data_IF_392002880359
#
_entry.id   IF_392002880359
#
_cell.length_a   1.000
_cell.length_b   1.000
_cell.length_c   1.000
_cell.angle_alpha   90.00
_cell.angle_beta   90.00
_cell.angle_gamma   90.00
#
_symmetry.space_group_name_H-M   'P 1'
#
loop_
_entity.id
_entity.type
_entity.pdbx_description
1 polymer ?
#
# COMPACT_ATOMS: atom_id res chain seq x y z
N UNK A 1 -18.34 -3.57 -1.40
CA UNK A 1 -17.73 -1.87 -0.66
C UNK A 1 -16.54 -1.60 -1.30
N UNK A 2 -17.11 -0.41 -2.18
CA UNK A 2 -15.89 -0.12 -2.66
C UNK A 2 -15.88 1.81 -2.34
N UNK A 3 -16.55 2.16 -1.22
CA UNK A 3 -17.19 3.52 -1.18
C UNK A 3 -15.85 4.58 -1.03
N UNK A 4 -14.84 4.26 -0.63
CA UNK A 4 -13.59 5.15 -0.45
C UNK A 4 -12.67 4.44 -1.64
N UNK A 5 -12.87 4.48 -2.74
CA UNK A 5 -11.87 3.78 -4.14
C UNK A 5 -12.74 3.86 -5.44
N UNK A 6 -13.77 4.72 -5.23
CA UNK A 6 -14.28 5.58 -6.62
C UNK A 6 -13.23 5.66 -7.47
N UNK A 7 -13.94 5.87 -8.86
CA UNK A 7 -12.90 6.26 -10.47
C UNK A 7 -12.11 7.35 -10.16
N UNK A 8 -12.88 8.68 -9.57
CA UNK A 8 -12.77 9.87 -9.73
C UNK A 8 -11.85 10.02 -9.04
N UNK A 9 -11.97 9.95 -6.85
CA UNK A 9 -10.93 9.62 -6.26
C UNK A 9 -9.72 9.57 -6.43
N UNK A 10 -9.57 7.81 -7.51
CA UNK A 10 -8.72 7.09 -7.85
C UNK A 10 -7.69 7.83 -8.50
N UNK A 11 -8.39 8.51 -9.47
CA UNK A 11 -7.78 9.43 -10.73
C UNK A 11 -7.07 10.44 -10.52
N UNK A 12 -7.73 11.38 -9.66
CA UNK A 12 -7.06 12.83 -8.95
C UNK A 12 -5.96 11.84 -7.62
N UNK A 13 -5.41 10.99 -7.00
CA UNK A 13 -4.97 10.35 -6.47
C UNK A 13 -3.69 9.96 -7.33
N UNK A 14 -4.16 9.55 -8.36
CA UNK A 14 -2.71 9.05 -9.55
C UNK A 14 -2.06 10.31 -10.02
N UNK A 15 -2.97 11.49 -10.62
CA UNK A 15 -2.39 12.66 -10.95
C UNK A 15 -1.46 13.40 -9.69
N UNK A 16 -1.69 13.42 -8.69
CA UNK A 16 -0.80 13.45 -7.48
C UNK A 16 -0.03 12.87 -7.34
N UNK A 17 0.05 11.32 -7.41
CA UNK A 17 1.38 10.56 -7.42
C UNK A 17 2.11 10.86 -8.23
N UNK A 18 1.67 11.41 -10.06
CA UNK A 18 2.53 11.57 -11.02
C UNK A 18 3.05 13.05 -10.35
N UNK A 19 2.96 13.73 -10.11
CA UNK A 19 3.21 15.46 -9.73
C UNK A 19 3.85 14.44 -8.81
N UNK A 20 4.21 14.34 -7.62
CA UNK A 20 4.82 13.95 -6.62
C UNK A 20 6.14 13.54 -6.93
N UNK A 21 5.93 12.44 -8.53
CA UNK A 21 7.16 11.75 -8.90
C UNK A 21 7.76 12.23 -10.00
N UNK A 22 7.23 13.52 -10.47
CA UNK A 22 8.02 14.16 -10.97
C UNK A 22 8.93 15.09 -10.21
N UNK A 23 8.19 16.11 -9.00
CA UNK A 23 9.07 16.67 -8.25
C UNK A 23 9.74 15.66 -7.70
N UNK A 24 10.20 15.18 -7.45
CA UNK A 24 11.17 14.44 -6.84
C UNK A 24 12.28 13.67 -7.30
N UNK A 25 12.03 13.36 -9.16
CA UNK A 25 12.61 13.30 -9.69
C UNK A 25 13.66 14.21 -10.39
N UNK A 26 12.68 15.14 -10.34
CA UNK A 26 13.22 16.22 -11.23
C UNK A 26 14.22 17.74 -10.20
N UNK A 27 13.23 17.57 -8.94
CA UNK A 27 14.03 18.83 -7.69
C UNK A 27 15.12 17.75 -7.19
N UNK A 28 14.89 16.30 -6.46
CA UNK A 28 15.48 15.81 -5.85
C UNK A 28 16.69 15.17 -6.56
N UNK A 29 16.68 14.74 -7.74
CA UNK A 29 17.47 13.63 -8.73
C UNK A 29 17.20 12.58 -8.05
N UNK A 30 15.61 12.32 -7.51
CA UNK A 30 15.51 10.79 -6.65
C UNK A 30 14.22 10.44 -7.17
N UNK A 31 14.58 8.39 -7.41
CA UNK A 31 13.15 7.65 -7.66
C UNK A 31 12.42 7.26 -6.22
N UNK A 32 11.22 8.25 -5.74
CA UNK A 32 10.84 7.65 -5.11
C UNK A 32 10.34 5.81 -4.71
N UNK A 33 10.63 5.71 -3.43
CA UNK A 33 10.04 4.02 -3.48
C UNK A 33 8.47 4.15 -3.26
N UNK A 34 7.78 4.05 -3.92
CA UNK A 34 6.13 4.01 -3.59
C UNK A 34 6.01 2.36 -3.15
N UNK A 35 5.11 1.99 -2.00
CA UNK A 35 4.21 0.94 -1.79
C UNK A 35 3.14 0.64 -2.08
N UNK A 36 2.71 0.05 -0.73
CA UNK A 36 0.60 0.19 -0.41
C UNK A 36 0.09 -0.06 -1.99
N UNK A 37 -0.81 1.16 -1.96
CA UNK A 37 -1.81 0.47 -3.18
C UNK A 37 -1.46 1.16 -4.58
N UNK A 38 -0.76 2.27 -4.85
CA UNK A 38 -0.48 2.64 -6.12
C UNK A 38 1.01 1.99 -6.03
N UNK A 39 1.29 1.12 -5.65
CA UNK A 39 2.51 -0.33 -5.70
C UNK A 39 2.04 -1.22 -6.53
N UNK A 40 0.88 -1.56 -6.08
CA UNK A 40 0.43 -2.79 -6.62
C UNK A 40 -0.47 -2.52 -7.67
N UNK A 41 -1.21 -1.53 -7.88
CA UNK A 41 -1.73 -0.87 -9.19
C UNK A 41 -0.57 -0.85 -10.90
N UNK A 42 0.42 -0.72 -9.95
CA UNK A 42 1.72 -0.48 -11.18
C UNK A 42 2.16 -2.18 -11.97
N UNK A 43 1.84 -2.90 -11.58
CA UNK A 43 1.73 -4.03 -11.74
C UNK A 43 0.61 -5.01 -12.68
N UNK A 44 -0.75 -4.48 -11.59
CA UNK A 44 -1.86 -5.07 -11.91
C UNK A 44 -2.61 -4.94 -13.39
N UNK A 45 -2.23 -3.07 -12.84
CA UNK A 45 -3.73 -2.10 -13.39
C UNK A 45 -5.19 -2.50 -13.05
N UNK A 46 -4.97 -2.82 -11.39
CA UNK A 46 -6.49 -3.31 -11.01
C UNK A 46 -6.71 -1.92 -10.18
N UNK A 47 -7.51 -2.13 -8.85
CA UNK A 47 -7.91 -0.83 -8.05
C UNK A 47 -6.82 0.17 -7.71
N UNK A 48 -7.12 1.74 -8.14
CA UNK A 48 -5.96 2.52 -7.70
C UNK A 48 -5.98 2.68 -6.20
N UNK A 49 -5.93 3.33 -5.67
CA UNK A 49 -5.43 3.89 -4.14
C UNK A 49 -5.79 5.68 -3.88
N UNK A 50 -6.48 5.62 -2.70
CA UNK A 50 -6.57 7.02 -2.32
C UNK A 50 -4.87 7.61 -1.75
N UNK A 51 -4.45 7.09 -1.02
CA UNK A 51 -2.86 7.25 -0.15
C UNK A 51 -1.93 7.04 -1.42
N UNK A 52 -0.81 7.93 -0.68
CA UNK A 52 0.19 7.73 -1.53
C UNK A 52 1.50 7.20 -0.52
N UNK A 53 1.84 6.38 -0.73
CA UNK A 53 2.34 5.25 0.55
C UNK A 53 4.25 5.80 -0.04
N UNK A 54 5.08 6.00 0.56
CA UNK A 54 6.17 6.22 0.05
C UNK A 54 7.28 6.06 1.11
N UNK A 55 8.30 5.10 1.41
CA UNK A 55 9.33 4.99 1.60
C UNK A 55 10.87 5.51 1.38
N UNK A 56 11.05 6.70 2.08
CA UNK A 56 12.65 7.37 2.03
C UNK A 56 13.53 6.86 2.73
N UNK A 57 15.01 6.72 2.16
CA UNK A 57 15.94 6.00 2.47
C UNK A 57 16.27 6.67 4.15
N UNK A 58 15.98 7.49 4.67
CA UNK A 58 16.29 8.51 5.63
C UNK A 58 15.05 9.28 5.91
N UNK A 59 15.02 10.34 7.85
CA UNK A 59 14.37 10.98 7.75
C UNK A 59 14.72 12.51 7.67
N UNK A 60 16.22 12.95 7.17
CA UNK A 60 15.99 13.92 6.75
C UNK A 60 16.14 14.16 5.04
N UNK A 61 16.05 13.23 4.12
CA UNK A 61 15.50 13.12 3.06
C UNK A 61 14.29 13.30 2.93
N UNK A 62 13.34 12.31 3.84
CA UNK A 62 12.31 12.59 4.09
C UNK A 62 11.64 13.48 4.08
N UNK A 63 11.89 14.57 5.52
CA UNK A 63 11.93 15.90 6.06
C UNK A 63 11.75 16.87 4.75
N UNK A 64 12.93 16.75 3.83
CA UNK A 64 13.58 17.76 3.33
C UNK A 64 12.18 18.24 2.06
N UNK A 65 12.15 16.85 1.46
CA UNK A 65 11.31 16.36 0.18
C UNK A 65 10.18 16.80 0.84
N UNK A 66 9.48 16.09 1.52
CA UNK A 66 7.89 16.48 2.21
C UNK A 66 7.84 17.79 2.35
N UNK A 67 8.64 18.59 3.12
CA UNK A 67 8.20 20.18 3.67
C UNK A 67 8.46 21.23 2.41
N UNK A 68 8.77 20.55 1.40
CA UNK A 68 9.53 21.69 0.02
C UNK A 68 7.47 21.03 -0.65
N UNK A 69 7.55 19.91 -0.58
CA UNK A 69 6.66 19.14 -1.57
C UNK A 69 5.36 19.96 -1.10
N UNK A 70 4.75 19.70 0.15
CA UNK A 70 3.76 20.55 0.59
C UNK A 70 3.48 21.77 0.44
N UNK A 71 4.27 22.05 0.89
CA UNK A 71 4.36 24.32 0.60
C UNK A 71 4.17 24.22 -1.19
N UNK A 72 4.86 24.07 -2.31
CA UNK A 72 4.57 24.15 -2.85
C UNK A 72 3.58 23.47 -3.78
N UNK A 73 2.67 22.75 -3.15
CA UNK A 73 1.65 22.16 -3.89
C UNK A 73 0.13 21.81 -2.84
N UNK A 74 0.02 22.95 -2.30
CA UNK A 74 -1.53 23.23 -1.51
C UNK A 74 -1.64 22.32 -0.62
N UNK A 75 -0.96 21.66 0.28
CA UNK A 75 -1.13 20.84 1.19
C UNK A 75 -1.65 21.50 2.23
N UNK A 76 -2.52 20.89 3.39
CA UNK A 76 -3.01 21.77 4.77
C UNK A 76 -2.36 20.83 5.67
N UNK A 77 -1.64 21.72 6.67
CA UNK A 77 -1.84 20.77 7.86
C UNK A 77 -2.65 20.61 8.85
N UNK A 78 -3.20 19.54 9.19
CA UNK A 78 -4.44 18.82 10.05
C UNK A 78 -3.90 18.49 11.20
N UNK A 79 -4.82 17.93 12.06
CA UNK A 79 -4.44 17.40 13.37
C UNK A 79 -3.58 17.83 14.91
N UNK A 80 -3.58 17.55 15.32
CA UNK A 80 -3.25 18.59 17.28
C UNK A 80 -2.18 18.88 17.21
N UNK A 81 -1.39 19.36 17.96
CA UNK A 81 0.28 19.66 17.54
C UNK A 81 0.97 18.66 18.11
N UNK A 82 0.37 17.40 18.59
CA UNK A 82 1.23 16.27 19.01
C UNK A 82 1.53 15.19 17.40
N UNK A 83 0.15 15.28 16.64
CA UNK A 83 0.17 15.01 15.36
C UNK A 83 -0.37 15.59 14.40
N UNK A 84 0.87 15.85 13.53
CA UNK A 84 0.66 16.94 12.33
C UNK A 84 0.65 15.85 11.02
N UNK A 85 -0.54 15.74 10.57
CA UNK A 85 -0.66 15.02 9.05
C UNK A 85 -0.70 15.99 8.39
N UNK A 86 -0.24 15.79 6.98
CA UNK A 86 -0.42 16.96 5.77
C UNK A 86 -2.02 16.64 4.29
N UNK A 87 -2.63 16.80 4.40
CA UNK A 87 -3.65 16.58 3.53
C UNK A 87 -3.90 17.83 2.58
N UNK A 88 -3.70 17.09 1.01
CA UNK A 88 -4.02 17.84 0.20
C UNK A 88 -6.20 17.36 -0.39
N UNK A 89 -6.74 18.69 0.29
CA UNK A 89 -8.63 17.98 0.05
C UNK A 89 -9.06 18.34 -1.74
N UNK A 90 -9.61 17.66 -1.75
CA UNK A 90 -9.88 17.82 -2.85
C UNK A 90 -11.63 17.52 -3.40
N UNK A 91 -12.36 18.52 -3.91
CA UNK A 91 -13.76 18.38 -4.50
C UNK A 91 -13.67 17.27 -5.45
N UNK A 92 -14.98 16.32 -5.13
CA UNK A 92 -15.35 15.62 -5.96
C UNK A 92 -16.99 15.18 -5.79
N UNK A 93 -17.35 14.63 -6.70
CA UNK A 93 -18.91 14.14 -6.45
C UNK A 93 -19.80 13.84 -5.51
N UNK A 94 -18.70 13.36 -4.49
CA UNK A 94 -19.40 12.82 -3.34
C UNK A 94 -18.90 13.62 -2.05
N UNK A 95 -18.33 14.98 -2.38
CA UNK A 95 -17.51 15.78 -1.55
C UNK A 95 -16.36 16.15 -1.02
N UNK A 96 -15.80 16.43 -0.73
CA UNK A 96 -14.51 16.97 0.29
C UNK A 96 -14.05 15.58 0.25
N UNK A 97 -12.76 15.27 0.15
CA UNK A 97 -11.85 14.50 0.11
C UNK A 97 -10.21 14.63 0.53
N UNK A 98 -9.50 13.96 0.69
CA UNK A 98 -8.25 14.13 1.44
C UNK A 98 -7.40 13.29 0.77
N UNK A 99 -6.56 13.68 0.31
CA UNK A 99 -4.86 12.80 -0.76
C UNK A 99 -3.77 13.26 0.40
N UNK A 100 -3.31 11.77 0.76
CA UNK A 100 -2.72 12.00 1.73
C UNK A 100 -1.28 11.30 1.23
N UNK A 101 -0.04 11.75 1.40
CA UNK A 101 1.24 10.91 1.20
C UNK A 101 2.06 10.84 2.90
N UNK A 102 1.58 9.45 2.98
CA UNK A 102 2.04 8.88 4.06
C UNK A 102 3.55 8.01 3.61
N UNK A 103 4.00 8.71 4.60
CA UNK A 103 5.79 8.56 4.69
C UNK A 103 6.36 8.23 5.63
N UNK A 104 7.09 6.63 5.32
CA UNK A 104 8.14 6.11 6.35
C UNK A 104 9.59 6.17 6.02
N UNK A 105 10.86 5.90 6.55
CA UNK A 105 11.92 5.69 6.06
C UNK A 105 12.62 4.13 6.23
N UNK A 106 13.15 3.75 5.65
CA UNK A 106 14.14 2.57 6.07
C UNK A 106 14.10 2.27 6.79
N UNK A 107 14.81 3.21 8.52
CA UNK A 107 14.55 2.47 9.63
C UNK A 107 12.98 2.34 10.60
N UNK A 108 12.39 2.63 9.83
CA UNK A 108 10.60 2.23 10.28
C UNK A 108 10.58 1.03 10.37
N UNK A 109 9.75 0.30 10.67
CA UNK A 109 9.18 -1.51 10.70
C UNK A 109 7.72 -0.92 11.40
N UNK A 110 7.01 -1.51 10.11
CA UNK A 110 5.53 -2.02 11.01
C UNK A 110 5.80 -2.76 12.08
N UNK A 111 5.16 -2.79 12.91
CA UNK A 111 5.39 -3.87 14.45
C UNK A 111 3.32 -4.82 14.57
N UNK A 112 3.07 -5.58 14.32
CA UNK A 112 1.49 -6.54 14.87
C UNK A 112 2.07 -7.11 16.04
N UNK A 113 1.83 -6.33 17.06
CA UNK A 113 2.25 -7.05 18.16
C UNK A 113 1.40 -8.52 18.75
N UNK A 114 0.30 -8.19 18.69
CA UNK A 114 -0.34 -9.58 18.65
C UNK A 114 -0.10 -10.79 18.31
N UNK A 115 0.52 -10.63 16.75
CA UNK A 115 0.61 -11.67 15.75
C UNK A 115 2.16 -11.90 15.75
N UNK A 116 3.07 -11.18 16.85
CA UNK A 116 4.58 -11.49 16.85
C UNK A 116 5.10 -11.08 14.98
N UNK A 117 4.48 -10.26 14.67
CA UNK A 117 4.75 -9.66 12.86
C UNK A 117 5.82 -8.37 12.83
N UNK A 118 6.60 -8.59 12.30
CA UNK A 118 7.73 -7.47 11.79
C UNK A 118 7.85 -7.29 10.89
N UNK A 119 7.81 -6.37 9.84
CA UNK A 119 7.57 -5.86 8.26
C UNK A 119 8.76 -4.21 8.46
N UNK A 120 10.09 -4.75 8.37
CA UNK A 120 10.63 -3.59 7.83
C UNK A 120 10.76 -3.15 6.32
N UNK A 121 10.29 -1.73 6.83
CA UNK A 121 10.29 -0.95 5.47
C UNK A 121 11.93 -0.64 4.21
N UNK A 122 12.90 -0.91 5.43
CA UNK A 122 13.94 -1.39 4.46
C UNK A 122 13.91 -2.45 3.62
N UNK A 123 13.11 -3.45 3.43
CA UNK A 123 12.78 -4.29 2.39
C UNK A 123 12.55 -3.44 1.20
N UNK A 124 11.41 -2.94 1.06
CA UNK A 124 11.23 -1.82 0.58
C UNK A 124 12.19 -1.12 -0.65
N UNK A 125 13.16 -1.13 0.23
CA UNK A 125 14.09 0.00 -0.41
C UNK A 125 15.29 -1.11 -1.54
N UNK A 126 15.18 -1.98 -0.28
CA UNK A 126 16.41 -3.16 -1.26
C UNK A 126 15.83 -4.26 -1.94
N UNK A 127 14.68 -3.90 -2.29
CA UNK A 127 13.72 -4.99 -3.12
C UNK A 127 12.82 -4.57 -3.98
N UNK A 128 13.36 -3.50 -4.56
CA UNK A 128 12.52 -2.33 -5.44
C UNK A 128 12.79 -3.03 -7.05
N UNK A 129 12.28 -2.26 -8.06
CA UNK A 129 12.47 -2.25 -9.21
C UNK A 129 11.96 -0.95 -9.57
N UNK A 130 13.05 -0.24 -10.46
CA UNK A 130 12.53 0.94 -11.18
C UNK A 130 11.62 0.78 -12.42
N UNK A 131 10.39 1.30 -12.09
CA UNK A 131 9.10 1.40 -12.83
C UNK A 131 8.77 2.52 -13.25
N UNK A 132 8.48 2.62 -14.90
CA UNK A 132 8.03 3.58 -15.14
C UNK A 132 6.54 4.30 -14.96
N UNK A 133 6.17 5.28 -14.73
CA UNK A 133 4.23 5.68 -14.31
C UNK A 133 3.84 5.83 -15.69
N UNK A 134 3.88 7.29 -16.03
CA UNK A 134 3.33 8.14 -16.92
C UNK A 134 4.48 9.20 -17.24
N UNK A 135 4.52 9.58 -18.77
CA UNK A 135 5.66 10.41 -19.36
C UNK A 135 6.97 9.88 -19.31
N UNK A 136 7.66 10.82 -18.54
CA UNK A 136 9.29 11.19 -17.80
C UNK A 136 9.48 10.95 -16.57
N UNK A 137 8.24 10.08 -15.88
CA UNK A 137 8.27 10.02 -14.41
C UNK A 137 8.71 8.59 -14.01
N UNK A 138 9.64 8.35 -12.95
CA UNK A 138 9.69 6.70 -12.93
C UNK A 138 9.78 6.41 -11.01
N UNK A 139 9.56 5.78 -10.47
CA UNK A 139 9.62 5.15 -9.20
C UNK A 139 10.17 3.99 -8.92
N UNK A 140 10.48 3.55 -7.63
CA UNK A 140 10.83 1.99 -7.01
C UNK A 140 9.98 1.79 -6.80
N UNK A 141 9.60 0.39 -7.06
CA UNK A 141 7.86 -0.32 -6.92
C UNK A 141 8.69 -1.63 -6.39
N UNK A 142 8.40 -2.22 -4.84
CA UNK A 142 8.89 -3.11 -4.54
C UNK A 142 8.50 -4.93 -5.34
N UNK A 143 9.75 -5.59 -5.22
CA UNK A 143 9.39 -6.53 -6.11
C UNK A 143 7.95 -7.57 -5.40
N UNK A 144 7.30 -8.20 -6.43
CA UNK A 144 5.72 -8.96 -6.12
C UNK A 144 5.51 -9.63 -4.87
N UNK A 145 6.50 -10.57 -4.72
CA UNK A 145 6.01 -11.45 -3.19
C UNK A 145 6.63 -10.35 -2.25
N UNK A 146 7.43 -9.13 -2.38
CA UNK A 146 7.65 -8.59 -1.02
C UNK A 146 6.17 -7.33 -0.81
N UNK A 147 5.68 -7.23 -2.00
CA UNK A 147 4.15 -6.14 -1.68
C UNK A 147 3.22 -7.21 -1.61
N UNK A 148 3.11 -8.36 -1.59
CA UNK A 148 2.09 -9.56 -1.30
C UNK A 148 2.11 -9.55 0.46
N UNK A 149 3.32 -9.96 0.49
CA UNK A 149 3.80 -10.08 2.35
C UNK A 149 3.40 -8.57 2.97
N UNK A 150 3.70 -7.76 2.11
CA UNK A 150 3.28 -6.56 3.16
C UNK A 150 1.58 -6.27 3.17
N UNK A 151 0.96 -6.53 1.90
CA UNK A 151 -0.80 -6.68 1.65
C UNK A 151 -1.47 -7.52 2.94
N UNK A 152 -0.44 -9.02 3.09
CA UNK A 152 -1.04 -9.64 3.78
C UNK A 152 -0.76 -9.42 5.65
N UNK A 153 0.48 -8.83 5.83
CA UNK A 153 0.15 -8.53 6.87
C UNK A 153 -0.34 -7.15 6.86
N UNK A 154 -0.69 -6.58 6.58
CA UNK A 154 -1.73 -5.15 6.22
C UNK A 154 -3.52 -5.72 6.71
N UNK A 155 -3.69 -6.71 6.17
CA UNK A 155 -5.17 -7.17 6.01
C UNK A 155 -4.73 -7.54 7.50
N UNK A 156 -4.18 -8.39 8.18
CA UNK A 156 -4.03 -9.12 9.45
C UNK A 156 -4.07 -8.15 10.34
N UNK A 157 -3.26 -7.19 10.71
CA UNK A 157 -2.96 -6.17 11.32
C UNK A 157 -4.22 -5.31 11.70
N UNK A 158 -4.84 -4.97 10.39
CA UNK A 158 -5.84 -4.39 10.49
C UNK A 158 -7.31 -4.83 10.88
N UNK A 159 -7.37 -6.44 10.65
CA UNK A 159 -8.22 -7.62 11.47
C UNK A 159 -8.18 -7.61 12.81
N UNK A 160 -6.90 -7.67 13.50
CA UNK A 160 -6.66 -7.16 14.74
C UNK A 160 -6.73 -5.46 15.43
N UNK A 161 -6.46 -5.23 14.74
CA UNK A 161 -6.98 -3.89 15.24
C UNK A 161 -8.69 -3.71 15.19
N UNK A 162 -9.37 -4.25 14.53
CA UNK A 162 -10.48 -4.00 14.36
C UNK A 162 -11.54 -4.72 15.43
N UNK A 163 -10.57 -5.36 16.06
CA UNK A 163 -11.51 -6.38 17.22
C UNK A 163 -11.62 -4.97 18.06
N UNK A 164 -11.16 -4.44 18.48
CA UNK A 164 -11.43 -2.62 19.40
C UNK A 164 -11.05 -1.38 18.98
N UNK A 165 -11.57 -1.42 17.51
CA UNK A 165 -11.56 -0.15 16.90
C UNK A 165 -13.08 0.51 17.49
N UNK A 166 -13.30 1.79 17.42
CA UNK A 166 -14.71 2.15 17.21
C UNK A 166 -15.33 2.31 16.19
N UNK A 167 -13.66 3.40 15.07
CA UNK A 167 -14.64 2.87 13.36
C UNK A 167 -14.57 1.84 13.08
N UNK A 168 -15.35 0.99 12.43
CA UNK A 168 -14.98 -0.41 12.09
C UNK A 168 -14.97 0.10 10.29
N UNK A 169 -16.22 0.90 9.46
CA UNK A 169 -16.33 0.72 8.51
C UNK A 169 -15.20 1.45 7.60
N UNK A 170 -14.30 2.57 8.15
CA UNK A 170 -12.84 2.28 7.60
C UNK A 170 -11.70 1.57 7.50
N UNK A 171 -11.65 0.74 8.34
CA UNK A 171 -10.95 -0.36 8.97
C UNK A 171 -11.26 -1.76 8.02
N UNK A 172 -12.87 -1.69 7.75
CA UNK A 172 -13.14 -3.14 6.58
C UNK A 172 -12.89 -2.38 4.88
N UNK A 173 -13.24 -1.42 4.88
CA UNK A 173 -13.27 -0.85 3.49
C UNK A 173 -11.50 -1.36 3.56
N UNK A 174 -10.00 -1.15 4.39
CA UNK A 174 -8.71 -1.19 4.04
C UNK A 174 -8.78 -2.32 3.90
N UNK A 175 -9.03 -3.26 5.17
CA UNK A 175 -9.35 -5.07 4.94
C UNK A 175 -9.58 -5.42 3.59
N UNK A 176 -10.92 -4.85 3.32
CA UNK A 176 -10.60 -5.13 1.69
C UNK A 176 -10.25 -5.00 0.62
N UNK A 177 -9.72 -3.69 0.42
CA UNK A 177 -8.60 -3.26 -0.41
C UNK A 177 -7.10 -4.00 -0.33
N UNK A 178 -6.87 -4.59 0.79
CA UNK A 178 -5.52 -5.43 1.07
C UNK A 178 -5.93 -6.58 0.85
N UNK A 179 -6.83 -7.16 0.90
CA UNK A 179 -7.63 -8.69 0.13
C UNK A 179 -7.76 -8.69 -1.19
N UNK A 180 -8.35 -7.26 -2.08
CA UNK A 180 -8.47 -7.42 -3.43
C UNK A 180 -6.95 -6.67 -3.97
N UNK A 181 -6.02 -6.38 -2.92
CA UNK A 181 -4.75 -6.48 -3.70
C UNK A 181 -4.08 -7.37 -3.66
N UNK A 182 -3.81 -8.16 -2.50
CA UNK A 182 -3.53 -9.76 -2.80
C UNK A 182 -4.28 -10.58 -3.92
N UNK A 183 -5.38 -10.61 -3.89
CA UNK A 183 -5.80 -11.37 -4.93
C UNK A 183 -5.33 -10.91 -6.15
N UNK A 184 -5.49 -9.58 -6.70
CA UNK A 184 -4.76 -9.05 -7.82
C UNK A 184 -3.55 -9.33 -8.06
N UNK A 185 -2.82 -9.37 -6.89
CA UNK A 185 -1.10 -9.79 -7.28
C UNK A 185 -1.50 -11.26 -7.49
N UNK A 186 -1.63 -12.17 -6.78
CA UNK A 186 -1.73 -13.33 -6.93
C UNK A 186 -2.15 -14.12 -8.33
N UNK A 187 -3.24 -13.22 -8.83
CA UNK A 187 -3.72 -13.75 -9.93
C UNK A 187 -2.48 -13.30 -11.22
N UNK A 188 -2.15 -12.04 -11.03
CA UNK A 188 -1.05 -11.48 -11.96
C UNK A 188 0.21 -12.53 -12.16
N UNK A 189 0.55 -12.54 -10.91
CA UNK A 189 1.95 -13.76 -10.54
C UNK A 189 1.75 -14.86 -10.26
N UNK A 190 0.80 -15.97 -10.73
CA UNK A 190 0.81 -16.95 -10.72
C UNK A 190 1.59 -18.14 -10.69
N UNK A 191 3.26 -17.52 -11.45
CA UNK A 191 4.34 -18.23 -11.75
C UNK A 191 5.63 -17.63 -10.79
N UNK A 192 5.83 -16.78 -10.48
CA UNK A 192 6.59 -15.54 -10.36
C UNK A 192 6.81 -15.84 -9.33
N UNK A 193 5.73 -16.07 -8.08
CA UNK A 193 5.59 -16.21 -6.61
C UNK A 193 6.64 -16.81 -5.63
N UNK A 194 8.00 -16.94 -6.17
CA UNK A 194 9.06 -17.73 -5.71
C UNK A 194 9.90 -17.67 -4.58
N UNK A 195 9.60 -16.29 -4.42
CA UNK A 195 10.33 -15.00 -3.41
C UNK A 195 9.47 -14.67 -2.20
N UNK A 196 8.21 -15.46 -2.17
CA UNK A 196 7.49 -14.69 -0.80
C UNK A 196 7.85 -15.20 0.35
N UNK A 197 8.26 -16.77 0.20
CA UNK A 197 8.28 -17.32 1.85
C UNK A 197 8.94 -16.99 2.43
N UNK A 198 11.20 -16.18 1.75
CA UNK A 198 11.92 -16.05 2.39
C UNK A 198 10.86 -14.82 3.17
N UNK A 199 10.18 -14.11 2.98
CA UNK A 199 9.66 -12.69 3.67
C UNK A 199 8.48 -12.95 4.34
N UNK A 200 7.50 -13.96 4.09
CA UNK A 200 6.93 -14.70 5.11
C UNK A 200 7.39 -14.99 6.14
N UNK A 201 8.41 -16.16 5.90
CA UNK A 201 9.50 -16.36 7.49
C UNK A 201 9.72 -15.47 8.88
N UNK A 202 10.42 -14.84 7.68
CA UNK A 202 11.36 -12.70 8.05
C UNK A 202 10.49 -12.47 9.00
N UNK A 203 9.16 -12.10 8.12
CA UNK A 203 8.34 -11.55 8.92
C UNK A 203 7.66 -12.10 10.26
N UNK A 204 7.51 -13.58 10.48
CA UNK A 204 6.44 -14.27 10.98
C UNK A 204 4.51 -14.56 10.57
N UNK A 205 4.86 -13.76 9.32
CA UNK A 205 3.00 -14.25 8.46
C UNK A 205 2.78 -15.62 8.48
N UNK A 206 3.95 -16.24 7.99
CA UNK A 206 3.81 -17.65 7.60
C UNK A 206 3.41 -18.44 9.10
N UNK A 207 3.41 -18.38 10.06
CA UNK A 207 2.53 -19.02 11.00
C UNK A 207 1.36 -18.07 10.92
N UNK A 208 0.43 -17.49 10.68
CA UNK A 208 -0.87 -16.67 10.24
C UNK A 208 -1.41 -16.74 8.72
N UNK A 209 -0.23 -17.86 7.98
CA UNK A 209 -1.22 -17.57 6.59
C UNK A 209 -2.52 -18.14 6.43
N UNK A 210 -2.40 -19.16 7.56
CA UNK A 210 -4.03 -19.93 7.33
C UNK A 210 -5.25 -19.24 7.67
N UNK A 211 -4.69 -18.26 8.32
CA UNK A 211 -5.84 -17.33 8.70
C UNK A 211 -6.12 -16.66 8.00
N UNK A 212 -4.96 -15.98 7.32
CA UNK A 212 -5.40 -14.90 6.30
C UNK A 212 -6.18 -15.75 5.25
N UNK A 213 -5.95 -16.83 4.96
CA UNK A 213 -6.55 -17.74 3.62
C UNK A 213 -8.02 -18.02 3.87
N UNK A 214 -8.21 -18.16 5.40
CA UNK A 214 -10.19 -17.85 5.51
C UNK A 214 -10.60 -16.72 5.42
N UNK A 215 -9.84 -15.83 6.18
CA UNK A 215 -10.31 -14.53 5.53
C UNK A 215 -10.47 -14.03 4.08
N UNK A 216 -9.99 -14.11 3.66
CA UNK A 216 -9.57 -13.95 1.59
C UNK A 216 -10.82 -15.00 1.11
N UNK A 217 -11.02 -16.13 1.39
CA UNK A 217 -12.08 -17.36 1.20
C UNK A 217 -13.25 -16.58 1.79
N UNK A 218 -13.58 -16.37 2.69
CA UNK A 218 -14.87 -15.63 3.15
C UNK A 218 -15.44 -14.82 1.81
N UNK A 219 -14.57 -13.72 1.00
CA UNK A 219 -14.71 -13.19 0.81
C UNK A 219 -15.14 -13.50 -1.16
N UNK A 220 -15.82 -13.98 -1.76
CA UNK A 220 -16.75 -14.29 -2.62
C UNK A 220 -17.00 -13.50 -3.88
N UNK A 221 -16.55 -12.08 -3.32
CA UNK A 221 -16.74 -10.99 -4.41
C UNK A 221 -15.45 -10.63 -4.53
N UNK A 222 -14.83 -10.95 -3.76
CA UNK A 222 -13.15 -10.67 -4.22
C UNK A 222 -12.63 -11.45 -5.13
N UNK A 223 -13.04 -13.14 -4.80
CA UNK A 223 -12.15 -13.80 -5.22
C UNK A 223 -13.03 -13.78 -7.01
N UNK A 224 -14.70 -14.05 -7.08
CA UNK A 224 -15.36 -13.99 -8.27
C UNK A 224 -14.59 -12.54 -9.16
N UNK A 225 -14.29 -11.05 -8.44
CA UNK A 225 -14.13 -10.37 -9.12
C UNK A 225 -12.47 -10.78 -10.21
N UNK A 226 -11.14 -12.26 -9.33
CA UNK A 226 -10.19 -11.93 -9.65
C UNK A 226 -10.34 -13.28 -10.47
N UNK A 227 -11.61 -13.73 -11.16
CA UNK A 227 -11.32 -15.53 -11.25
C UNK A 227 -10.59 -16.36 -10.21
N UNK A 228 -10.33 -16.44 -8.84
CA UNK A 228 -10.01 -17.15 -8.28
C UNK A 228 -10.65 -18.24 -7.50
N UNK A 229 -10.78 -19.37 -7.17
CA UNK A 229 -11.28 -20.48 -6.47
C UNK A 229 -10.49 -20.35 -5.55
N UNK A 230 -11.48 -21.07 -4.55
CA UNK A 230 -11.07 -21.51 -3.54
C UNK A 230 -10.14 -22.10 -3.26
N UNK A 231 -9.26 -22.50 -2.25
CA UNK A 231 -7.81 -23.14 -1.83
C UNK A 231 -7.11 -22.70 -3.15
N UNK A 232 -7.31 -21.73 -4.20
CA UNK A 232 -5.93 -21.68 -5.16
C UNK A 232 -5.25 -20.76 -4.71
N UNK A 233 -5.15 -19.86 -3.60
CA UNK A 233 -4.31 -18.79 -2.75
C UNK A 233 -3.48 -19.57 -2.25
N UNK A 234 -4.13 -20.80 -1.41
CA UNK A 234 -3.53 -21.44 -0.49
C UNK A 234 -2.30 -22.29 -1.52
N UNK A 235 -2.56 -23.15 -2.06
CA UNK A 235 -1.90 -23.53 -2.91
C UNK A 235 -0.64 -22.76 -3.94
N UNK A 236 -1.24 -21.95 -4.17
CA UNK A 236 -0.01 -21.06 -4.80
C UNK A 236 1.32 -19.96 -3.85
N UNK A 237 1.10 -20.22 -2.89
CA UNK A 237 1.09 -19.56 -1.71
C UNK A 237 1.98 -20.67 -0.56
N UNK A 238 1.84 -22.24 -0.54
CA UNK A 238 1.73 -23.04 0.43
C UNK A 238 2.36 -24.09 -0.03
N UNK A 239 2.68 -24.14 -1.38
CA UNK A 239 3.49 -25.01 -2.44
C UNK A 239 4.84 -24.56 -2.88
#
# INVERSE_FOLDING_TARGET
MNGFYYKELTQVSFQELLNFASWMNEFFGHYPTIVGGWAVWCYTNGLGSRDIDVVFPDASSRNKALKHYFFYNDYEETGTFMEKTYVKRIETEKGVEEIIVDACTASDRRVIEDLDVTLPWKWAVNHSQKQKLEGDNYVYIPIPGLLLTYKIGAALGRRETLKTARETDYLQSKIWKDLYDVASLTKTFKDKIERIQKFLDKSGIDKHIEDFVEILEARDDILETHDLKKGEFAKRILS
#
